data_IF_027952597592
#
_entry.id   IF_027952597592
#
_cell.length_a   1.000
_cell.length_b   1.000
_cell.length_c   1.000
_cell.angle_alpha   90.00
_cell.angle_beta   90.00
_cell.angle_gamma   90.00
#
_symmetry.space_group_name_H-M   'P 1'
#
loop_
_entity.id
_entity.type
_entity.pdbx_description
1 polymer ?
#
# COMPACT_ATOMS: atom_id res chain seq x y z
N UNK A 1 -9.26 -15.33 8.10
CA UNK A 1 -8.03 -14.65 6.92
C UNK A 1 -8.94 -13.72 6.18
N UNK A 2 -9.06 -12.96 6.02
CA UNK A 2 -10.06 -12.05 4.59
C UNK A 2 -9.16 -11.62 4.12
N UNK A 3 -9.41 -11.52 2.43
CA UNK A 3 -8.67 -11.12 1.47
C UNK A 3 -9.67 -10.15 0.78
N UNK A 4 -8.82 -8.96 0.72
CA UNK A 4 -9.33 -7.67 -0.66
C UNK A 4 -8.76 -7.44 -1.65
N UNK A 5 -9.02 -7.09 -2.33
CA UNK A 5 -8.39 -6.63 -3.78
C UNK A 5 -8.12 -4.77 -3.46
N UNK A 6 -6.98 -4.88 -3.33
CA UNK A 6 -6.19 -3.55 -2.79
C UNK A 6 -5.56 -2.64 -4.00
N UNK A 7 -5.79 -1.67 -4.65
CA UNK A 7 -4.86 -1.10 -5.77
C UNK A 7 -3.44 -0.04 -4.93
N UNK A 8 -2.37 -1.02 -5.48
CA UNK A 8 -1.36 -0.73 -4.89
C UNK A 8 -0.73 0.72 -6.16
N UNK A 9 -0.40 1.87 -5.76
CA UNK A 9 0.45 2.58 -6.05
C UNK A 9 2.05 2.57 -6.00
N UNK A 10 2.73 2.28 -6.99
CA UNK A 10 4.54 2.18 -6.72
C UNK A 10 5.02 3.28 -7.32
N UNK A 11 4.38 4.56 -7.85
CA UNK A 11 5.12 5.68 -8.12
C UNK A 11 6.74 5.81 -7.58
N UNK A 12 6.22 6.19 -6.15
CA UNK A 12 7.37 6.35 -5.24
C UNK A 12 7.80 5.13 -4.55
N UNK A 13 8.14 3.88 -5.03
CA UNK A 13 8.98 2.85 -4.42
C UNK A 13 10.14 3.43 -4.42
N UNK A 14 10.96 2.84 -2.95
CA UNK A 14 10.15 2.17 -1.60
C UNK A 14 9.62 2.60 -0.61
N UNK A 15 9.28 4.17 -1.01
CA UNK A 15 8.87 5.18 0.02
C UNK A 15 7.76 5.56 -0.35
N UNK A 16 7.11 4.46 -0.07
CA UNK A 16 5.47 4.62 -0.68
C UNK A 16 4.33 4.64 1.07
N UNK A 17 3.25 5.22 0.42
CA UNK A 17 2.25 4.95 1.19
C UNK A 17 1.21 3.71 0.61
N UNK A 18 0.23 3.28 1.42
CA UNK A 18 -0.60 2.19 0.53
C UNK A 18 -1.87 2.76 1.56
N UNK A 19 -3.10 2.63 0.69
CA UNK A 19 -4.04 2.74 1.28
C UNK A 19 -5.13 1.61 0.69
N UNK A 20 -5.29 0.43 1.29
CA UNK A 20 -6.28 -0.66 1.00
C UNK A 20 -7.78 -0.34 1.74
N UNK A 21 -8.72 -0.23 1.56
CA UNK A 21 -10.05 -0.60 1.85
C UNK A 21 -10.54 -1.43 1.77
N UNK A 22 -11.66 -2.08 3.20
CA UNK A 22 -12.10 -3.21 3.22
C UNK A 22 -13.49 -2.48 3.45
N UNK A 23 -14.56 -3.33 2.83
CA UNK A 23 -16.04 -2.19 2.86
C UNK A 23 -16.96 -3.76 3.17
N UNK A 24 -17.67 -2.96 4.43
CA UNK A 24 -18.50 -4.25 5.36
C UNK A 24 -20.11 -3.74 5.21
N UNK A 25 -21.06 -4.65 4.49
CA UNK A 25 -22.18 -4.10 4.42
C UNK A 25 -23.12 -5.27 4.59
N UNK A 26 -24.42 -5.10 4.39
CA UNK A 26 -25.53 -6.00 4.60
C UNK A 26 -25.75 -6.11 3.03
N UNK A 27 -25.99 -7.35 2.29
CA UNK A 27 -26.14 -7.66 1.23
C UNK A 27 -27.62 -7.91 0.73
N UNK A 28 -28.62 -8.21 1.63
CA UNK A 28 -29.67 -7.97 1.45
C UNK A 28 -30.56 -7.07 1.76
N UNK A 29 -30.31 -6.49 3.15
CA UNK A 29 -30.80 -5.70 3.94
C UNK A 29 -30.66 -4.06 3.72
N UNK A 30 -31.90 -3.46 3.56
CA UNK A 30 -31.65 -2.07 3.10
C UNK A 30 -31.53 -1.29 4.84
N UNK A 31 -31.36 -0.02 4.58
CA UNK A 31 -31.46 1.07 6.12
C UNK A 31 -32.10 1.23 6.97
N UNK A 32 -33.41 0.58 6.35
CA UNK A 32 -34.60 0.57 7.16
C UNK A 32 -34.66 -0.99 8.05
N UNK A 33 -34.08 -2.02 7.88
CA UNK A 33 -34.48 -2.97 8.44
C UNK A 33 -32.78 -3.17 9.28
N UNK A 34 -32.10 -2.55 8.45
CA UNK A 34 -30.74 -3.11 9.52
C UNK A 34 -29.75 -1.17 9.27
N UNK A 35 -29.45 -0.78 10.48
CA UNK A 35 -28.46 0.44 10.65
C UNK A 35 -27.01 -0.03 10.88
N UNK A 36 -26.14 -0.08 10.62
CA UNK A 36 -24.71 -0.28 10.65
C UNK A 36 -24.44 1.17 11.32
N UNK A 37 -23.79 1.08 12.68
CA UNK A 37 -22.84 2.13 13.06
C UNK A 37 -21.98 1.93 13.67
N UNK A 38 -20.58 2.85 13.47
CA UNK A 38 -19.45 2.51 13.92
C UNK A 38 -19.42 2.19 15.48
N UNK A 39 -18.47 1.94 15.78
CA UNK A 39 -18.08 1.60 16.92
C UNK A 39 -16.78 2.53 17.94
N UNK A 40 -17.09 3.35 19.21
CA UNK A 40 -16.09 4.01 19.43
C UNK A 40 -15.57 5.59 18.82
N UNK A 41 -14.52 5.64 18.38
CA UNK A 41 -14.05 6.60 17.45
C UNK A 41 -14.17 6.09 15.95
N UNK A 42 -14.69 5.62 15.90
CA UNK A 42 -14.99 5.03 14.38
C UNK A 42 -14.33 4.81 13.64
N UNK A 43 -12.82 4.53 14.37
CA UNK A 43 -10.89 4.24 13.79
C UNK A 43 -11.33 1.97 14.41
N UNK A 44 -10.62 1.53 13.86
CA UNK A 44 -10.28 -0.05 13.72
C UNK A 44 -9.68 0.16 14.90
N UNK A 45 -9.82 -1.06 15.57
CA UNK A 45 -9.48 -1.47 16.95
C UNK A 45 -7.69 -1.70 16.29
N UNK A 46 -6.99 -1.47 17.04
CA UNK A 46 -5.04 -1.88 16.37
C UNK A 46 -4.18 -2.58 18.01
N UNK A 47 -5.17 -2.37 19.11
CA UNK A 47 -4.34 -3.29 20.31
C UNK A 47 -3.66 -4.31 20.25
N UNK A 48 -4.47 -5.29 19.35
CA UNK A 48 -3.90 -6.48 19.24
C UNK A 48 -3.31 -6.81 18.37
N UNK A 49 -2.65 -5.98 17.20
CA UNK A 49 -2.10 -5.44 16.00
C UNK A 49 -0.79 -6.38 15.97
N UNK A 50 0.09 -6.98 15.27
CA UNK A 50 1.04 -7.48 15.16
C UNK A 50 2.35 -7.33 14.37
N UNK A 51 3.26 -6.36 14.67
CA UNK A 51 4.06 -5.63 13.61
C UNK A 51 4.08 -6.51 13.01
N UNK A 52 4.62 -6.11 11.49
CA UNK A 52 5.67 -7.24 11.05
C UNK A 52 6.90 -6.18 10.15
N UNK A 53 7.73 -7.12 9.53
CA UNK A 53 9.26 -6.51 9.32
C UNK A 53 8.89 -5.60 7.65
N UNK A 54 8.28 -5.64 6.94
CA UNK A 54 7.92 -5.13 5.35
C UNK A 54 7.30 -3.73 5.81
N UNK A 55 5.71 -3.98 6.76
CA UNK A 55 4.86 -2.47 6.71
C UNK A 55 5.04 -2.12 8.06
N UNK A 56 4.88 -0.85 7.89
CA UNK A 56 3.91 -0.27 9.37
C UNK A 56 2.82 0.03 9.18
N UNK A 57 1.70 -0.18 9.85
CA UNK A 57 0.65 -0.07 10.29
C UNK A 57 0.36 1.74 10.84
N UNK A 58 -0.12 3.20 9.79
CA UNK A 58 0.11 4.09 10.39
C UNK A 58 -1.61 4.48 10.87
N UNK A 59 -2.35 3.90 10.22
CA UNK A 59 -3.76 4.26 10.88
C UNK A 59 -4.96 3.13 10.31
N UNK A 60 -6.00 3.26 10.96
CA UNK A 60 -7.21 2.22 10.62
C UNK A 60 -8.17 3.35 10.47
N UNK A 61 -8.78 4.39 9.82
CA UNK A 61 -9.81 5.10 9.58
C UNK A 61 -11.15 4.13 8.99
N UNK A 62 -12.37 4.30 10.15
CA UNK A 62 -13.50 3.97 9.71
C UNK A 62 -14.35 5.17 9.10
N UNK A 63 -14.86 4.94 7.77
CA UNK A 63 -16.47 5.77 7.69
C UNK A 63 -17.52 4.67 7.05
N UNK A 64 -18.49 5.24 7.75
CA UNK A 64 -19.76 5.32 7.57
C UNK A 64 -20.25 5.32 5.96
N UNK A 65 -20.75 4.62 5.02
CA UNK A 65 -21.50 5.48 3.81
C UNK A 65 -22.75 4.96 3.65
N UNK A 66 -23.48 5.81 3.34
CA UNK A 66 -24.98 5.45 2.59
C UNK A 66 -25.38 5.74 1.19
N UNK A 67 -25.25 4.60 0.77
CA UNK A 67 -25.00 4.20 -0.47
C UNK A 67 -26.68 3.77 -1.36
N UNK A 68 -27.06 4.62 -2.25
CA UNK A 68 -28.07 3.98 -3.31
C UNK A 68 -27.41 3.25 -4.17
N UNK A 69 -27.62 2.17 -4.59
CA UNK A 69 -27.35 1.23 -5.92
C UNK A 69 -27.95 1.98 -7.13
N UNK A 70 -27.28 1.83 -7.99
CA UNK A 70 -28.59 1.74 -9.81
C UNK A 70 -28.80 0.49 -10.19
N UNK A 71 -29.05 -0.34 -9.39
CA UNK A 71 -30.04 -1.57 -9.29
C UNK A 71 -31.33 -1.64 -8.53
N UNK A 72 -31.11 -0.68 -7.57
CA UNK A 72 -32.63 -0.29 -6.90
C UNK A 72 -32.58 0.72 -6.04
N UNK A 73 -33.97 0.86 -6.06
CA UNK A 73 -34.64 2.37 -5.46
C UNK A 73 -34.19 2.32 -4.12
N UNK A 74 -33.99 1.31 -2.92
CA UNK A 74 -33.44 1.24 -1.90
C UNK A 74 -32.11 2.13 -1.25
N UNK A 75 -31.63 2.43 -0.06
CA UNK A 75 -30.61 2.84 0.42
C UNK A 75 -30.39 1.80 1.18
N UNK A 76 -28.47 2.00 0.88
CA UNK A 76 -28.10 0.65 1.71
C UNK A 76 -26.66 1.40 2.70
N UNK A 77 -26.24 0.53 3.28
CA UNK A 77 -25.62 1.18 4.39
C UNK A 77 -24.12 0.10 4.68
N UNK A 78 -22.66 0.56 4.50
CA UNK A 78 -21.74 0.20 4.43
C UNK A 78 -20.79 0.86 5.30
N UNK A 79 -20.01 0.17 5.93
CA UNK A 79 -18.93 0.58 7.23
C UNK A 79 -17.63 0.54 6.16
N UNK A 80 -17.00 0.80 5.80
CA UNK A 80 -15.64 1.24 4.83
C UNK A 80 -14.32 1.41 5.55
N UNK A 81 -13.61 0.45 5.76
CA UNK A 81 -12.22 1.05 7.11
C UNK A 81 -11.28 0.95 5.55
N UNK A 82 -10.54 1.53 6.07
CA UNK A 82 -9.28 1.99 5.06
C UNK A 82 -7.94 2.17 6.24
N UNK A 83 -6.77 0.75 5.42
CA UNK A 83 -6.34 0.08 6.01
C UNK A 83 -4.89 0.88 5.42
N UNK A 84 -4.35 1.83 6.62
CA UNK A 84 -3.27 2.86 5.73
C UNK A 84 -1.70 2.53 6.13
N UNK A 85 -0.79 2.21 5.63
CA UNK A 85 0.02 0.87 5.83
C UNK A 85 1.81 1.96 4.98
N UNK A 86 2.35 2.18 5.45
CA UNK A 86 3.58 2.48 5.00
C UNK A 86 4.67 1.21 4.99
N UNK A 87 5.34 1.44 3.68
CA UNK A 87 6.90 0.51 3.43
C UNK A 87 7.77 0.68 4.56
N UNK A 88 8.63 -0.16 4.96
CA UNK A 88 9.99 0.10 5.72
C UNK A 88 10.92 -0.10 4.48
N UNK A 89 11.86 1.03 4.69
CA UNK A 89 12.64 1.38 3.21
C UNK A 89 13.83 0.66 3.01
N UNK A 90 14.63 0.42 4.40
CA UNK A 90 16.12 0.28 4.83
C UNK A 90 16.31 -0.87 4.21
N UNK A 91 15.06 -2.05 3.89
CA UNK A 91 15.98 -3.29 3.34
C UNK A 91 16.01 -3.31 2.00
N UNK A 92 15.29 -2.57 1.24
CA UNK A 92 14.94 -1.68 -0.27
C UNK A 92 16.08 -0.76 -0.52
N UNK A 93 16.52 0.06 0.17
CA UNK A 93 17.30 1.01 0.11
C UNK A 93 19.10 0.16 -0.35
N UNK A 94 19.41 -0.78 0.90
CA UNK A 94 20.52 -2.04 1.15
C UNK A 94 20.67 -2.40 -0.31
N UNK A 95 19.46 -2.95 -0.82
CA UNK A 95 19.55 -4.63 -1.34
C UNK A 95 19.51 -4.18 -2.94
N UNK A 96 18.54 -2.77 -3.13
CA UNK A 96 18.07 -2.50 -4.33
C UNK A 96 18.97 -1.18 -4.96
N UNK A 97 19.08 -0.32 -3.69
CA UNK A 97 19.01 1.23 -4.56
C UNK A 97 20.50 0.90 -4.56
N UNK A 98 21.21 0.69 -3.51
CA UNK A 98 22.62 0.73 -3.37
C UNK A 98 23.11 0.14 -4.81
N UNK A 99 23.07 -1.30 -4.88
CA UNK A 99 23.70 -2.06 -6.23
C UNK A 99 23.06 -1.37 -7.34
N UNK A 100 22.00 -0.46 -7.64
CA UNK A 100 21.88 -0.02 -8.69
C UNK A 100 22.74 1.32 -8.87
N UNK A 101 22.97 2.35 -8.53
CA UNK A 101 23.54 3.64 -8.00
C UNK A 101 24.89 3.02 -8.53
N UNK A 102 25.85 1.71 -7.62
CA UNK A 102 26.84 1.07 -8.06
C UNK A 102 27.32 1.15 -9.44
N UNK A 103 26.70 -0.26 -10.15
CA UNK A 103 25.83 -0.21 -11.34
C UNK A 103 26.28 0.92 -12.18
N UNK A 104 25.19 1.88 -12.02
CA UNK A 104 25.54 3.20 -12.87
C UNK A 104 26.52 4.15 -12.54
N UNK A 105 27.29 3.93 -11.39
CA UNK A 105 28.65 4.99 -11.42
C UNK A 105 29.55 4.47 -12.35
N UNK A 106 29.53 2.64 -12.15
CA UNK A 106 30.36 2.16 -12.95
C UNK A 106 30.28 2.02 -14.32
N UNK A 107 29.12 2.34 -14.81
CA UNK A 107 29.14 2.68 -16.00
C UNK A 107 29.52 3.71 -16.76
N UNK A 108 29.24 4.62 -16.01
CA UNK A 108 29.48 5.52 -16.25
C UNK A 108 31.24 6.25 -16.73
N UNK A 109 32.12 5.58 -15.37
CA UNK A 109 33.17 5.44 -15.43
C UNK A 109 33.92 4.97 -16.34
N UNK A 110 33.38 3.88 -17.16
CA UNK A 110 33.62 3.19 -18.21
C UNK A 110 33.90 3.97 -19.63
N UNK A 111 33.36 5.13 -19.87
CA UNK A 111 33.27 6.43 -20.81
C UNK A 111 34.38 7.34 -20.51
N UNK A 112 34.76 7.03 -19.00
CA UNK A 112 36.04 7.69 -18.42
C UNK A 112 37.62 7.52 -18.93
N UNK A 113 37.15 5.89 -18.79
CA UNK A 113 38.64 4.94 -18.86
C UNK A 113 39.24 5.22 -20.33
N UNK A 114 40.75 5.66 -20.72
CA UNK A 114 41.06 5.36 -21.50
C UNK A 114 41.42 4.01 -22.59
N UNK A 115 41.01 3.86 -23.99
CA UNK A 115 40.96 3.04 -24.46
C UNK A 115 41.97 2.07 -24.51
N UNK A 116 43.32 2.61 -24.43
CA UNK A 116 44.55 1.58 -23.92
C UNK A 116 44.61 0.44 -22.83
N UNK A 117 43.96 1.13 -21.87
CA UNK A 117 43.67 0.08 -20.72
C UNK A 117 42.71 -1.28 -21.20
N UNK A 118 43.34 -2.02 -21.67
CA UNK A 118 42.52 -3.09 -22.22
C UNK A 118 41.39 -3.99 -21.00
N UNK A 119 41.49 -3.50 -20.53
CA UNK A 119 40.08 -3.97 -19.21
C UNK A 119 38.63 -3.46 -19.90
N UNK A 120 38.48 -2.47 -20.95
CA UNK A 120 37.43 -1.72 -21.09
C UNK A 120 36.30 -2.42 -21.65
N UNK A 121 36.85 -3.86 -22.38
CA UNK A 121 36.00 -4.85 -23.11
C UNK A 121 35.37 -5.79 -22.05
N UNK A 122 35.87 -6.50 -20.71
CA UNK A 122 35.62 -6.88 -19.43
C UNK A 122 34.88 -6.51 -18.78
N UNK A 123 34.51 -5.10 -18.38
CA UNK A 123 33.95 -4.61 -17.50
C UNK A 123 32.50 -3.84 -18.19
N UNK A 124 32.43 -4.01 -19.60
CA UNK A 124 31.05 -3.55 -19.94
C UNK A 124 30.14 -4.55 -20.45
#
# INVERSE_FOLDING_TARGET
MFKSTCQIDIAWFPFDDQKCTLKFGSWTHDGRYLDLQLDGDGNGDTSSFIRNGEWKLIAVPGSRNVVKYDCCPQIYLDATYTIHIRRRTLYYGFNIIIPCVLISALSLLLFILPPDAGEKISLG
#
